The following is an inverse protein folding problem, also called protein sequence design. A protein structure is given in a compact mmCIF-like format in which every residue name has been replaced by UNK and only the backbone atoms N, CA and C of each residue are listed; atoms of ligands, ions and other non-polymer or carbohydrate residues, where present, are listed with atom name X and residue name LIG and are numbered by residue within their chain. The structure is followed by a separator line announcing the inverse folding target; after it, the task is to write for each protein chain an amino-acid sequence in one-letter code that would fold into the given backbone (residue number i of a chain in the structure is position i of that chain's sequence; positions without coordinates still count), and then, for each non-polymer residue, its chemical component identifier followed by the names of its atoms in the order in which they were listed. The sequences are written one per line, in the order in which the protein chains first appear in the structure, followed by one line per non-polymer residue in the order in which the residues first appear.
data_IF_801270512075
#
_entry.id   IF_801270512075
#
_cell.length_a   1.000
_cell.length_b   1.000
_cell.length_c   1.000
_cell.angle_alpha   90.00
_cell.angle_beta   90.00
_cell.angle_gamma   90.00
#
_symmetry.space_group_name_H-M   'P 1'
#
loop_
_entity.id
_entity.type
_entity.pdbx_description
1 polymer ?
#
# COMPACT_ATOMS: atom_id res chain seq x y z
N UNK A 1 -10.02 6.69 -12.86
CA UNK A 1 -10.40 7.18 -11.02
C UNK A 1 -9.87 5.60 -10.78
N UNK A 2 -9.04 5.14 -10.61
CA UNK A 2 -8.89 3.68 -10.28
C UNK A 2 -8.17 3.56 -9.22
N UNK A 3 -7.31 4.93 -9.08
CA UNK A 3 -5.80 4.77 -7.91
C UNK A 3 -6.80 5.54 -6.83
N UNK A 4 -7.52 6.18 -6.96
CA UNK A 4 -8.05 6.85 -6.24
C UNK A 4 -9.21 5.62 -5.02
N UNK A 5 -9.55 4.60 -5.89
CA UNK A 5 -10.40 3.93 -5.09
C UNK A 5 -9.36 2.75 -4.44
N UNK A 6 -8.64 2.43 -5.19
CA UNK A 6 -7.40 1.92 -4.28
C UNK A 6 -6.49 1.86 -3.19
N UNK A 7 -6.39 3.38 -3.24
CA UNK A 7 -5.84 4.21 -1.69
C UNK A 7 -6.91 3.95 -0.96
N UNK A 8 -8.48 4.70 -1.06
CA UNK A 8 -9.43 4.05 -0.35
C UNK A 8 -9.90 2.45 0.39
N UNK A 9 -9.81 1.57 -0.72
CA UNK A 9 -9.63 0.68 0.30
C UNK A 9 -8.33 -0.24 0.56
N UNK A 10 -7.44 -0.16 0.78
CA UNK A 10 -6.47 -0.38 1.01
C UNK A 10 -6.44 0.65 2.53
N UNK A 11 -6.76 1.23 2.65
CA UNK A 11 -6.44 2.75 4.17
C UNK A 11 -7.87 2.12 4.80
N UNK A 12 -9.12 1.73 4.12
CA UNK A 12 -9.77 1.12 4.90
C UNK A 12 -9.49 -0.53 5.47
N UNK A 13 -9.03 -1.04 4.23
CA UNK A 13 -8.76 -2.44 5.20
C UNK A 13 -7.94 -2.33 6.30
N UNK A 14 -6.58 -1.54 5.92
CA UNK A 14 -5.89 -1.41 6.87
C UNK A 14 -6.63 -1.02 8.29
N UNK A 15 -7.49 -0.52 8.29
CA UNK A 15 -8.01 0.28 9.46
C UNK A 15 -8.60 -0.66 10.15
N UNK A 16 -9.68 -1.95 9.55
CA UNK A 16 -10.42 -2.74 9.40
C UNK A 16 -9.82 -3.88 10.13
N UNK A 17 -8.40 -4.16 9.99
CA UNK A 17 -7.53 -5.34 10.26
C UNK A 17 -6.74 -4.77 11.67
N UNK A 18 -6.67 -3.56 11.98
CA UNK A 18 -5.68 -2.65 12.90
C UNK A 18 -7.04 -2.73 14.44
N UNK A 19 -8.53 -2.96 13.58
CA UNK A 19 -9.45 -2.34 14.80
C UNK A 19 -9.61 -3.67 15.38
N UNK A 20 -9.58 -4.79 14.49
CA UNK A 20 -9.71 -6.20 15.04
C UNK A 20 -8.54 -6.79 15.51
N UNK A 21 -7.36 -6.04 15.64
CA UNK A 21 -6.22 -7.38 15.11
C UNK A 21 -6.07 -8.44 14.63
N UNK A 22 -6.24 -8.59 13.41
CA UNK A 22 -6.16 -9.21 12.41
C UNK A 22 -5.47 -9.35 11.34
N UNK A 23 -3.91 -10.10 12.46
CA UNK A 23 -2.80 -10.04 11.17
C UNK A 23 -3.38 -10.56 9.87
N UNK A 24 -4.13 -11.40 9.49
CA UNK A 24 -4.47 -12.34 8.57
C UNK A 24 -5.07 -11.35 7.36
N UNK A 25 -6.43 -10.65 7.84
CA UNK A 25 -6.80 -9.58 7.36
C UNK A 25 -5.01 -8.52 6.93
N UNK A 26 -4.10 -8.16 7.70
CA UNK A 26 -3.28 -7.29 7.73
C UNK A 26 -2.51 -7.87 6.21
N UNK A 27 -2.12 -8.76 6.60
CA UNK A 27 -1.37 -9.75 5.43
C UNK A 27 -1.93 -9.60 3.79
N UNK A 28 -3.18 -9.78 4.30
CA UNK A 28 -4.35 -9.92 2.81
C UNK A 28 -3.94 -8.36 1.64
N UNK A 29 -4.00 -7.50 2.58
CA UNK A 29 -3.86 -5.69 2.69
C UNK A 29 -1.95 -5.33 2.12
N UNK A 30 -1.44 -5.98 2.68
CA UNK A 30 -0.07 -6.10 2.24
C UNK A 30 0.05 -6.95 0.83
N UNK A 31 -0.41 -8.26 0.77
CA UNK A 31 -0.71 -8.27 -0.67
C UNK A 31 -1.20 -7.78 -2.09
N UNK A 32 -2.02 -6.78 -1.73
CA UNK A 32 -3.18 -6.07 -2.66
C UNK A 32 -2.25 -5.06 -2.87
N UNK A 33 -0.83 -4.52 -2.20
CA UNK A 33 -0.16 -2.92 -2.42
C UNK A 33 0.45 -3.16 -3.54
N UNK A 34 0.62 -3.98 -4.38
CA UNK A 34 1.47 -3.99 -5.63
C UNK A 34 0.51 -3.45 -6.53
N UNK A 35 -0.64 -3.32 -6.34
CA UNK A 35 -2.04 -2.91 -7.04
C UNK A 35 -1.79 -0.92 -7.38
N UNK A 36 -1.75 -0.31 -6.09
CA UNK A 36 -1.54 0.71 -6.11
C UNK A 36 -0.49 1.41 -7.15
N UNK A 37 1.17 1.09 -6.61
CA UNK A 37 2.19 1.37 -7.11
C UNK A 37 2.10 1.44 -8.94
N UNK A 38 1.13 -0.02 -9.48
CA UNK A 38 0.94 -0.14 -10.85
C UNK A 38 0.38 1.14 -11.43
N UNK A 39 -0.95 1.18 -10.74
CA UNK A 39 -1.72 2.44 -11.14
C UNK A 39 -0.91 3.66 -11.74
N UNK A 40 -0.16 3.76 -10.32
CA UNK A 40 0.33 5.29 -10.19
C UNK A 40 1.20 4.91 -11.21
N UNK A 41 2.10 4.24 -11.46
CA UNK A 41 3.36 4.30 -12.67
C UNK A 41 2.20 4.61 -14.03
N UNK A 42 1.30 3.62 -14.15
CA UNK A 42 0.31 3.87 -15.58
C UNK A 42 -0.49 5.22 -15.30
N UNK A 43 -0.25 6.02 -14.75
CA UNK A 43 -0.79 6.98 -14.34
C UNK A 43 0.30 8.18 -14.70
N UNK A 44 1.36 8.01 -14.62
CA UNK A 44 2.27 8.90 -14.97
C UNK A 44 2.81 8.62 -16.41
N UNK A 45 2.65 7.14 -16.44
CA UNK A 45 3.21 7.28 -18.26
C UNK A 45 2.27 7.84 -19.14
N UNK A 46 0.58 7.53 -19.10
CA UNK A 46 -0.40 8.05 -19.34
C UNK A 46 -0.60 10.13 -19.18
N UNK A 47 -0.24 10.58 -18.12
CA UNK A 47 0.17 12.08 -18.62
C UNK A 47 1.61 12.42 -19.14
N UNK A 48 2.41 11.89 -18.94
CA UNK A 48 3.46 11.78 -19.80
C UNK A 48 3.37 12.30 -21.04
N UNK A 49 2.54 11.16 -22.07
CA UNK A 49 1.94 11.32 -23.40
C UNK A 49 1.01 12.28 -23.43
N UNK A 50 -0.02 12.97 -22.72
CA UNK A 50 -1.43 13.81 -22.36
C UNK A 50 -0.44 15.44 -22.78
N UNK A 51 1.12 15.42 -21.55
CA UNK A 51 1.86 16.21 -21.79
C UNK A 51 2.67 16.93 -23.21
N UNK A 52 2.66 15.50 -23.94
CA UNK A 52 3.53 15.27 -25.01
C UNK A 52 2.57 16.19 -25.64
N UNK A 53 1.60 15.66 -25.83
CA UNK A 53 0.40 16.09 -27.29
C UNK A 53 0.13 17.64 -27.14
N UNK A 54 -0.01 17.84 -25.77
CA UNK A 54 -0.68 19.35 -25.85
C UNK A 54 0.28 20.15 -24.69
N UNK A 55 1.59 20.77 -24.67
CA UNK A 55 2.69 21.50 -23.83
C UNK A 55 1.68 22.32 -23.01
N UNK A 56 0.50 23.40 -23.23
CA UNK A 56 -0.49 24.03 -22.61
C UNK A 56 -1.06 23.49 -21.24
N UNK A 57 -0.97 22.11 -21.26
CA UNK A 57 -1.89 21.21 -20.29
C UNK A 57 -1.24 20.71 -19.02
N UNK A 58 0.50 20.76 -19.26
CA UNK A 58 1.50 20.57 -18.48
C UNK A 58 1.08 21.11 -16.91
N UNK A 59 0.74 21.93 -16.41
CA UNK A 59 0.32 22.65 -15.31
C UNK A 59 -0.85 22.11 -14.51
N UNK A 60 -1.72 21.33 -15.49
CA UNK A 60 -2.85 21.11 -14.63
C UNK A 60 -2.64 19.98 -15.08
N UNK A 61 -2.13 18.87 -15.91
CA UNK A 61 -1.53 17.73 -15.20
C UNK A 61 -0.92 17.69 -14.05
N UNK A 62 0.61 18.44 -13.94
CA UNK A 62 1.03 18.52 -12.82
C UNK A 62 0.57 18.42 -11.49
N UNK A 63 -0.36 19.47 -11.60
CA UNK A 63 -1.61 19.20 -10.08
C UNK A 63 -1.93 17.72 -10.26
N UNK A 64 -2.62 17.30 -10.85
CA UNK A 64 -2.96 15.56 -11.19
C UNK A 64 -1.69 14.65 -10.32
N UNK A 65 -0.76 15.00 -10.83
CA UNK A 65 0.14 14.17 -10.26
C UNK A 65 0.66 14.06 -8.95
N UNK A 66 0.15 15.47 -8.32
CA UNK A 66 0.72 15.38 -6.91
C UNK A 66 -0.71 14.89 -6.51
N UNK A 67 -2.00 14.97 -6.61
CA UNK A 67 -2.81 14.38 -5.87
C UNK A 67 -2.55 12.76 -6.22
N UNK A 68 -2.35 12.16 -7.69
CA UNK A 68 -1.54 10.43 -7.76
C UNK A 68 -0.30 10.26 -6.64
N UNK A 69 0.43 11.20 -6.58
CA UNK A 69 1.40 10.86 -5.48
C UNK A 69 1.19 11.19 -3.62
N UNK A 70 -0.07 11.87 -3.58
CA UNK A 70 -0.91 12.10 -2.58
C UNK A 70 -1.65 10.56 -2.13
N UNK A 71 -2.11 9.96 -3.08
CA UNK A 71 -2.91 8.56 -3.07
C UNK A 71 -1.72 7.70 -2.63
N UNK A 72 -0.62 7.24 -3.54
CA UNK A 72 0.21 6.44 -3.32
C UNK A 72 1.24 6.67 -1.18
N UNK A 73 1.27 7.86 -1.53
CA UNK A 73 1.55 8.09 0.18
C UNK A 73 0.54 7.55 1.02
N UNK A 74 -1.06 7.55 0.87
CA UNK A 74 -2.04 6.90 1.61
C UNK A 74 -2.05 4.73 1.33
N UNK A 75 -1.28 5.01 0.60
CA UNK A 75 -1.70 3.47 0.77
C UNK A 75 0.07 3.02 1.40
N UNK A 76 1.09 3.92 1.13
CA UNK A 76 2.32 3.29 1.65
C UNK A 76 1.99 3.36 3.77
N UNK A 77 1.46 4.47 3.70
CA UNK A 77 0.67 4.94 5.34
C UNK A 77 -0.22 3.31 5.82
N UNK A 78 -1.27 2.96 5.09
CA UNK A 78 -1.96 1.60 4.90
C UNK A 78 -0.95 0.59 5.82
N UNK A 79 -0.23 0.15 4.92
CA UNK A 79 1.26 -0.64 4.40
C UNK A 79 1.59 -0.49 6.25
N UNK A 80 2.30 0.03 6.62
CA UNK A 80 2.63 0.72 7.56
C UNK A 80 1.85 -0.04 9.44
N UNK A 81 0.56 0.47 9.01
CA UNK A 81 -0.18 -0.21 9.90
C UNK A 81 -0.62 -1.39 9.83
N UNK A 82 -0.60 -2.67 8.53
CA UNK A 82 -0.70 -4.06 8.66
C UNK A 82 0.73 -4.13 8.86
N UNK A 83 1.60 -3.65 8.37
CA UNK A 83 2.98 -4.17 9.38
C UNK A 83 2.94 -3.88 10.82
N UNK A 84 2.27 -3.03 11.41
CA UNK A 84 2.52 -2.92 12.84
C UNK A 84 1.36 -3.83 13.42
N UNK A 85 0.18 -4.51 12.72
CA UNK A 85 -0.90 -5.39 13.43
C UNK A 85 -0.23 -6.30 13.42
N UNK A 86 0.33 -7.49 12.53
CA UNK A 86 1.67 -8.15 12.64
C UNK A 86 1.90 -8.42 13.66
N UNK A 87 3.20 -7.36 14.01
CA UNK A 87 4.01 -6.77 14.86
C UNK A 87 3.57 -7.40 15.94
N UNK A 88 2.17 -6.86 16.27
CA UNK A 88 1.19 -6.46 17.51
C UNK A 88 0.76 -8.07 17.77
N UNK A 89 0.63 -8.88 16.99
CA UNK A 89 -0.05 -10.40 17.18
C UNK A 89 1.31 -11.67 17.31
N UNK A 90 2.34 -11.04 16.33
CA UNK A 90 3.07 -12.37 16.04
C UNK A 90 4.48 -11.70 16.85
N UNK A 91 5.11 -10.84 17.74
CA UNK A 91 5.92 -10.16 18.07
C UNK A 91 7.08 -9.84 17.33
N UNK A 92 7.13 -10.43 15.81
CA UNK A 92 7.92 -10.77 14.94
C UNK A 92 7.88 -9.05 14.26
N UNK A 93 9.64 -8.49 14.22
CA UNK A 93 9.32 -7.47 13.07
C UNK A 93 9.08 -7.67 11.31
N UNK A 94 8.55 -7.71 10.93
CA UNK A 94 8.36 -7.78 9.41
C UNK A 94 8.28 -6.47 8.46
N UNK A 95 9.17 -5.25 9.37
CA UNK A 95 8.99 -4.30 8.14
C UNK A 95 10.38 -4.60 7.13
N UNK A 96 10.67 -4.13 5.69
CA UNK A 96 10.79 -4.42 5.05
C UNK A 96 10.82 -5.84 4.79
N UNK A 97 10.38 -7.31 5.19
CA UNK A 97 9.99 -8.37 4.90
C UNK A 97 9.45 -8.40 3.71
N UNK A 98 9.63 -9.19 2.62
CA UNK A 98 8.91 -9.66 1.32
C UNK A 98 7.31 -10.41 1.68
N UNK A 99 6.10 -10.17 1.33
CA UNK A 99 5.01 -10.68 1.64
C UNK A 99 5.05 -12.08 2.07
N UNK A 100 5.68 -12.95 1.13
CA UNK A 100 5.97 -14.32 1.28
C UNK A 100 6.74 -14.63 2.67
N UNK A 101 8.09 -13.74 2.73
CA UNK A 101 8.19 -13.72 4.25
C UNK A 101 7.56 -13.55 5.47
N UNK A 102 7.04 -12.67 5.66
CA UNK A 102 5.93 -12.81 6.37
C UNK A 102 4.74 -14.01 6.85
N UNK A 103 4.84 -14.39 5.80
CA UNK A 103 3.78 -15.82 5.71
C UNK A 103 4.29 -16.27 6.51
N UNK A 104 5.86 -17.07 5.76
CA UNK A 104 6.31 -17.83 6.48
C UNK A 104 6.70 -17.48 8.06
N UNK A 105 6.83 -16.18 8.29
CA UNK A 105 6.99 -15.91 10.48
C UNK A 105 5.51 -15.87 10.87
N UNK A 106 4.25 -16.04 10.59
CA UNK A 106 3.01 -15.80 10.76
C UNK A 106 2.84 -17.57 11.31
N UNK A 107 3.19 -18.63 10.48
CA UNK A 107 3.11 -19.68 10.05
C UNK A 107 4.15 -20.18 11.26
N UNK A 108 5.35 -19.62 11.44
CA UNK A 108 6.73 -20.45 11.93
C UNK A 108 6.29 -20.11 13.88
N UNK A 109 6.24 -21.54 14.33
CA UNK A 109 5.97 -21.80 15.79
C UNK A 109 6.76 -20.80 16.60
N UNK A 110 5.77 -20.29 17.66
CA UNK A 110 5.56 -19.39 18.27
C UNK A 110 6.86 -19.80 19.84
N UNK A 111 8.59 -19.97 19.38
CA UNK A 111 9.49 -20.82 20.05
C UNK A 111 10.13 -19.66 20.30
N UNK A 112 10.81 -19.43 21.23
CA UNK A 112 12.23 -18.78 21.67
C UNK A 112 12.07 -17.13 21.87
N UNK A 113 11.19 -16.42 22.30
CA UNK A 113 11.70 -15.00 23.09
C UNK A 113 12.36 -15.50 24.38
N UNK A 114 13.83 -15.48 24.21
CA UNK A 114 14.58 -15.70 25.45
C UNK A 114 14.98 -14.07 25.66
#
# INVERSE_FOLDING_TARGET
MRLGEAAHNIIHGALDAFARIDANAALTILREDFRIDRDYESFIRQSITYMMEDPRTIRRVFNSLWIGRSMERIGDHAKNICEYVIYLVYGKDVRHARTDEIEKLMHAPSGHLK
#
